data_IF_551944615414
#
_entry.id   IF_551944615414
#
_cell.length_a   1.000
_cell.length_b   1.000
_cell.length_c   1.000
_cell.angle_alpha   90.00
_cell.angle_beta   90.00
_cell.angle_gamma   90.00
#
_symmetry.space_group_name_H-M   'P 1'
#
loop_
_entity.id
_entity.type
_entity.pdbx_description
1 polymer ?
#
# COMPACT_ATOMS: atom_id res chain seq x y z
N UNK A 1 13.33 17.93 -6.94
CA UNK A 1 13.36 17.12 -5.32
C UNK A 1 12.36 16.25 -5.21
N UNK A 2 11.59 15.80 -5.99
CA UNK A 2 10.73 14.59 -5.36
C UNK A 2 11.23 13.27 -5.66
N UNK A 3 12.30 12.56 -6.40
CA UNK A 3 12.88 11.62 -5.88
C UNK A 3 13.20 11.06 -4.49
N UNK A 4 13.30 11.58 -3.65
CA UNK A 4 13.31 10.93 -1.90
C UNK A 4 12.10 9.57 -1.72
N UNK A 5 10.74 10.22 -1.76
CA UNK A 5 9.67 9.49 -1.49
C UNK A 5 9.76 8.56 -2.03
N UNK A 6 10.14 8.54 -3.67
CA UNK A 6 10.00 7.31 -4.02
C UNK A 6 11.02 6.15 -3.67
N UNK A 7 12.27 6.96 -3.82
CA UNK A 7 12.86 6.01 -3.24
C UNK A 7 13.16 5.04 -1.92
N UNK A 8 12.51 6.04 -0.94
CA UNK A 8 11.80 5.21 0.48
C UNK A 8 11.11 4.63 0.33
N UNK A 9 9.83 4.75 -0.72
CA UNK A 9 8.74 3.73 -0.52
C UNK A 9 9.76 2.30 -1.19
N UNK A 10 10.81 2.73 -2.56
CA UNK A 10 11.21 1.38 -2.89
C UNK A 10 12.54 0.79 -2.02
N UNK A 11 13.17 0.95 -1.14
CA UNK A 11 13.90 0.68 -0.01
C UNK A 11 12.64 0.15 0.72
N UNK A 12 12.00 0.60 1.79
CA UNK A 12 10.79 -0.37 2.30
C UNK A 12 10.15 -0.86 1.62
N UNK A 13 9.85 -1.21 0.61
CA UNK A 13 9.14 -2.60 -0.52
C UNK A 13 10.23 -3.89 -0.18
N UNK A 14 11.51 -3.11 -0.49
CA UNK A 14 12.55 -4.61 -0.84
C UNK A 14 13.16 -5.09 0.70
N UNK A 15 13.13 -3.95 1.74
CA UNK A 15 13.04 -4.57 3.09
C UNK A 15 12.16 -5.73 3.68
N UNK A 16 10.64 -5.31 3.41
CA UNK A 16 9.53 -6.07 3.85
C UNK A 16 9.78 -7.41 2.83
N UNK A 17 10.38 -7.54 1.59
CA UNK A 17 10.41 -8.67 0.51
C UNK A 17 12.02 -8.87 1.36
N UNK A 18 12.55 -8.44 1.93
CA UNK A 18 13.12 -9.88 2.34
C UNK A 18 13.40 -10.06 4.02
N UNK A 19 12.02 -9.56 4.51
CA UNK A 19 11.57 -9.85 6.07
C UNK A 19 10.91 -11.07 5.59
N UNK A 20 9.88 -11.10 4.75
CA UNK A 20 9.11 -11.93 4.42
C UNK A 20 9.90 -13.26 3.72
N UNK A 21 10.97 -13.09 3.28
CA UNK A 21 11.70 -14.46 2.44
C UNK A 21 12.62 -14.85 3.48
N UNK A 22 13.21 -13.97 4.66
CA UNK A 22 13.57 -14.77 6.01
C UNK A 22 12.53 -15.21 6.29
N UNK A 23 11.40 -14.81 6.91
CA UNK A 23 10.40 -16.15 7.67
C UNK A 23 9.92 -17.30 6.79
N UNK A 24 9.81 -16.95 5.48
CA UNK A 24 9.29 -18.15 4.52
C UNK A 24 10.72 -18.97 4.28
N UNK A 25 11.79 -18.69 5.04
CA UNK A 25 12.55 -19.54 4.99
C UNK A 25 12.92 -20.29 6.63
N UNK A 26 12.73 -19.52 7.08
CA UNK A 26 13.35 -19.96 8.89
C UNK A 26 11.71 -20.36 9.23
N UNK A 27 10.77 -20.10 9.49
CA UNK A 27 9.38 -19.73 10.03
C UNK A 27 8.46 -21.22 9.12
N UNK A 28 7.75 -21.67 10.21
CA UNK A 28 6.75 -22.38 9.41
C UNK A 28 5.07 -21.80 9.88
N UNK A 29 4.71 -21.14 8.74
CA UNK A 29 4.09 -20.27 8.14
C UNK A 29 2.51 -21.06 8.92
N UNK A 30 2.40 -22.01 9.15
CA UNK A 30 0.92 -22.30 9.26
C UNK A 30 1.11 -22.72 10.83
N UNK A 31 1.96 -23.02 11.70
CA UNK A 31 2.17 -22.81 13.26
C UNK A 31 2.15 -21.51 13.85
N UNK A 32 3.07 -20.71 12.98
CA UNK A 32 3.39 -19.34 13.61
C UNK A 32 2.02 -18.60 13.34
N UNK A 33 0.83 -18.67 11.85
CA UNK A 33 -0.23 -18.15 11.87
C UNK A 33 -1.25 -18.37 12.84
N UNK A 34 -1.31 -19.96 12.95
CA UNK A 34 -2.17 -20.36 14.10
C UNK A 34 -1.73 -19.39 15.38
N UNK A 35 -0.90 -19.33 15.47
CA UNK A 35 -0.35 -18.78 17.15
C UNK A 35 -0.72 -17.34 17.24
N UNK A 36 -0.54 -16.74 15.87
CA UNK A 36 -1.12 -15.06 15.87
C UNK A 36 -2.21 -14.74 16.03
N UNK A 37 -3.48 -15.75 15.62
CA UNK A 37 -5.04 -15.97 15.39
C UNK A 37 -5.20 -16.02 16.78
N UNK A 38 -4.66 -17.36 17.54
CA UNK A 38 -5.12 -17.38 19.00
C UNK A 38 -5.01 -16.04 20.41
N UNK A 39 -4.07 -14.96 19.37
CA UNK A 39 -2.99 -14.43 20.57
C UNK A 39 -4.84 -13.15 20.23
N UNK A 40 -5.26 -12.48 21.25
CA UNK A 40 -5.79 -11.54 21.46
C UNK A 40 -5.89 -9.89 20.12
N UNK A 41 -4.32 -9.89 20.51
CA UNK A 41 -3.73 -8.62 19.91
C UNK A 41 -3.50 -9.13 18.59
N UNK A 42 -2.66 -10.45 18.22
CA UNK A 42 -2.96 -10.94 16.77
C UNK A 42 -3.40 -10.66 16.13
N UNK A 43 -4.88 -11.27 16.32
CA UNK A 43 -6.28 -11.21 15.70
C UNK A 43 -6.66 -9.58 15.47
N UNK A 44 -6.53 -8.62 16.30
CA UNK A 44 -6.43 -7.16 16.04
C UNK A 44 -5.50 -6.73 15.02
N UNK A 45 -4.31 -6.44 15.03
CA UNK A 45 -3.14 -6.43 14.22
C UNK A 45 -3.72 -7.40 12.84
N UNK A 46 -4.11 -8.42 12.74
CA UNK A 46 -4.66 -8.60 11.64
C UNK A 46 -5.90 -8.01 11.01
N UNK A 47 -6.53 -7.95 11.98
CA UNK A 47 -8.08 -6.73 11.08
C UNK A 47 -7.36 -5.62 10.97
N UNK A 48 -6.56 -5.06 11.17
CA UNK A 48 -5.66 -3.60 11.31
C UNK A 48 -5.39 -3.79 9.85
N UNK A 49 -4.32 -4.63 9.67
CA UNK A 49 -3.81 -5.02 8.84
C UNK A 49 -4.74 -5.31 7.05
N UNK A 50 -5.97 -5.70 7.77
CA UNK A 50 -6.28 -6.11 6.20
C UNK A 50 -7.40 -5.02 6.18
N UNK A 51 -8.13 -4.39 6.74
CA UNK A 51 -8.74 -3.01 6.45
C UNK A 51 -7.94 -2.21 6.23
N UNK A 52 -6.56 -1.67 6.03
CA UNK A 52 -5.59 -1.03 6.28
C UNK A 52 -5.59 -1.44 4.14
N UNK A 53 -5.68 -2.99 3.54
CA UNK A 53 -5.20 -3.24 2.55
C UNK A 53 -6.85 -3.40 1.80
N UNK A 54 -8.05 -3.26 2.53
CA UNK A 54 -9.50 -2.76 1.91
C UNK A 54 -9.62 -1.18 1.52
N UNK A 55 -8.94 -0.43 2.05
CA UNK A 55 -8.65 0.96 2.24
C UNK A 55 -7.96 1.48 0.92
N UNK A 56 -6.61 0.69 0.99
CA UNK A 56 -5.61 0.87 -0.18
C UNK A 56 -6.16 0.70 -1.65
N UNK A 57 -7.16 -0.66 -1.51
CA UNK A 57 -7.57 -1.20 -2.33
C UNK A 57 -8.72 -0.69 -2.90
N UNK A 58 -9.71 0.58 -2.43
CA UNK A 58 -10.61 1.62 -2.50
C UNK A 58 -10.23 2.56 -3.26
N UNK A 59 -8.92 3.37 -2.61
CA UNK A 59 -8.02 4.36 -3.42
C UNK A 59 -7.64 4.16 -5.08
N UNK A 60 -6.89 2.43 -5.28
CA UNK A 60 -6.43 1.97 -6.43
C UNK A 60 -7.61 2.05 -7.36
N UNK A 61 -8.90 1.57 -6.51
CA UNK A 61 -10.18 1.30 -7.77
C UNK A 61 -10.53 2.53 -8.11
N UNK A 62 -10.31 3.78 -7.35
CA UNK A 62 -10.76 4.91 -7.49
C UNK A 62 -9.84 5.84 -8.69
N UNK A 63 -9.18 5.42 -8.36
CA UNK A 63 -7.63 6.21 -8.73
C UNK A 63 -7.27 5.99 -10.37
N UNK A 64 -7.38 4.39 -10.46
CA UNK A 64 -6.54 3.88 -11.76
C UNK A 64 -8.20 3.96 -12.77
N UNK A 65 -7.81 3.88 -14.17
CA UNK A 65 -8.89 4.21 -14.71
C UNK A 65 -9.03 2.91 -15.35
N UNK A 66 -8.25 2.09 -16.02
CA UNK A 66 -8.53 0.48 -16.59
C UNK A 66 -8.50 -0.25 -15.26
N UNK A 67 -9.56 -1.54 -15.77
CA UNK A 67 -10.14 -2.36 -15.00
C UNK A 67 -8.74 -3.38 -14.20
N UNK A 68 -7.56 -3.82 -15.77
CA UNK A 68 -6.70 -4.53 -15.58
C UNK A 68 -5.93 -3.96 -14.51
N UNK A 69 -5.08 -2.64 -14.64
CA UNK A 69 -4.47 -1.84 -13.84
C UNK A 69 -5.40 -1.92 -12.33
N UNK A 70 -5.98 -1.80 -12.41
CA UNK A 70 -6.97 -1.73 -10.92
C UNK A 70 -6.48 -3.33 -10.35
N UNK A 71 -6.63 -4.31 -11.20
CA UNK A 71 -7.00 -6.03 -10.43
C UNK A 71 -5.16 -6.35 -10.09
N UNK A 72 -4.54 -5.37 -11.00
CA UNK A 72 -2.97 -5.85 -10.81
C UNK A 72 -2.23 -5.09 -9.58
N UNK A 73 -3.04 -4.04 -8.94
CA UNK A 73 -2.74 -3.31 -7.46
C UNK A 73 -3.05 -3.61 -6.78
N UNK A 74 -4.42 -3.98 -6.88
CA UNK A 74 -5.84 -4.49 -5.76
C UNK A 74 -5.34 -5.91 -5.31
N UNK A 75 -5.50 -7.20 -6.21
CA UNK A 75 -5.19 -8.37 -5.83
C UNK A 75 -4.18 -9.01 -5.04
N UNK A 76 -3.13 -8.79 -5.48
CA UNK A 76 -1.68 -8.88 -5.19
C UNK A 76 -1.51 -8.15 -3.37
N UNK A 77 -2.21 -7.54 -2.69
CA UNK A 77 -2.00 -6.80 -1.86
C UNK A 77 -2.33 -7.48 -0.28
N UNK A 78 -3.48 -8.43 -1.15
CA UNK A 78 -3.87 -9.03 -0.12
C UNK A 78 -2.64 -10.18 0.36
N UNK A 79 -1.76 -10.52 -0.37
CA UNK A 79 -0.69 -11.63 -0.29
C UNK A 79 0.55 -11.25 -0.55
N UNK A 80 0.59 -10.29 -0.49
CA UNK A 80 2.59 -9.57 -0.60
C UNK A 80 2.19 -8.86 0.62
N UNK A 81 1.16 -8.07 0.95
CA UNK A 81 1.09 -7.06 1.44
C UNK A 81 1.49 -5.65 1.02
N UNK A 82 2.25 -4.71 2.60
CA UNK A 82 2.70 -3.45 1.80
C UNK A 82 3.58 -3.82 1.14
N UNK A 83 4.49 -4.36 0.67
CA UNK A 83 5.29 -4.41 -0.36
C UNK A 83 4.74 -4.19 -1.56
N UNK A 84 3.93 -4.40 -1.74
CA UNK A 84 3.19 -4.32 -2.83
C UNK A 84 2.36 -2.53 -2.79
N UNK A 85 1.85 -2.65 -2.16
CA UNK A 85 1.30 -0.92 -1.76
C UNK A 85 2.09 -0.09 -2.23
N UNK A 86 3.64 0.09 -1.65
CA UNK A 86 4.71 0.61 -1.61
C UNK A 86 5.29 0.24 -2.84
N UNK A 87 5.42 -0.24 -3.77
CA UNK A 87 5.17 -0.39 -5.24
C UNK A 87 4.63 0.72 -6.17
N UNK A 88 3.50 0.33 -5.45
CA UNK A 88 2.32 0.88 -5.96
C UNK A 88 2.39 2.32 -5.78
N UNK A 89 2.70 3.11 -4.88
CA UNK A 89 2.93 4.31 -4.20
C UNK A 89 4.12 4.72 -5.20
N UNK A 90 5.43 4.42 -5.12
CA UNK A 90 6.51 4.05 -5.81
C UNK A 90 6.42 4.60 -7.37
N UNK A 91 5.42 4.36 -7.97
CA UNK A 91 4.94 4.04 -9.42
C UNK A 91 4.41 5.01 -10.15
N UNK A 92 3.20 5.28 -9.21
CA UNK A 92 2.29 6.32 -9.08
C UNK A 92 3.05 7.90 -8.14
N UNK A 93 3.98 7.70 -8.28
CA UNK A 93 4.48 8.91 -7.16
C UNK A 93 4.31 10.36 -8.24
N UNK A 94 4.48 10.32 -9.37
CA UNK A 94 4.94 11.63 -10.61
C UNK A 94 3.49 11.80 -10.89
N UNK A 95 2.74 10.60 -10.58
CA UNK A 95 0.95 11.59 -11.02
C UNK A 95 0.74 11.80 -9.58
N UNK A 96 0.87 11.38 -8.92
CA UNK A 96 0.00 11.83 -6.74
C UNK A 96 0.77 13.19 -7.01
N UNK A 97 2.35 14.24 -7.25
CA UNK A 97 2.56 14.70 -6.90
C UNK A 97 2.08 15.91 -7.93
N UNK A 98 1.82 15.91 -9.44
CA UNK A 98 1.14 16.17 -10.42
C UNK A 98 -0.12 16.63 -9.64
N UNK A 99 -1.02 15.60 -9.17
CA UNK A 99 -2.28 15.65 -8.68
C UNK A 99 -1.79 16.98 -7.90
N UNK A 100 -1.28 16.62 -6.95
CA UNK A 100 -0.91 17.82 -5.41
C UNK A 100 -0.35 19.18 -6.00
N UNK A 101 0.31 19.36 -6.82
CA UNK A 101 0.73 20.90 -6.95
C UNK A 101 -0.56 21.26 -7.94
N UNK A 102 -1.62 20.71 -8.64
CA UNK A 102 -2.66 21.26 -9.48
C UNK A 102 -3.33 21.83 -8.57
N UNK A 103 -3.69 21.04 -7.50
CA UNK A 103 -4.58 21.43 -6.58
C UNK A 103 -4.54 22.21 -5.59
N UNK A 104 -3.06 22.98 -5.08
CA UNK A 104 -2.62 24.03 -4.58
C UNK A 104 -2.53 25.30 -6.04
N UNK A 105 -2.83 25.24 -6.89
CA UNK A 105 -2.63 25.92 -7.82
C UNK A 105 -3.88 26.58 -8.37
N UNK A 106 -4.84 25.95 -7.67
CA UNK A 106 -6.39 26.55 -8.35
C UNK A 106 -7.07 27.80 -6.85
N UNK A 107 -7.30 28.67 -7.14
CA UNK A 107 -7.94 29.64 -5.93
C UNK A 107 -9.48 28.86 -5.61
N UNK A 108 -9.61 29.44 -4.32
CA UNK A 108 -10.33 28.67 -3.73
C UNK A 108 -11.98 29.42 -4.33
N UNK A 109 -12.73 28.26 -4.93
CA UNK A 109 -13.89 28.43 -5.75
C UNK A 109 -15.21 29.66 -4.73
N UNK A 110 -14.74 29.88 -3.58
CA UNK A 110 -16.12 30.24 -3.04
C UNK A 110 -16.06 32.24 -2.78
N UNK A 111 -14.90 32.84 -3.76
CA UNK A 111 -14.72 34.03 -3.86
C UNK A 111 -15.52 34.36 -4.55
N UNK A 112 -16.45 33.84 -4.85
CA UNK A 112 -17.83 35.19 -5.98
C UNK A 112 -19.22 34.20 -5.92
N UNK A 113 -19.17 34.44 -4.60
CA UNK A 113 -20.96 34.92 -4.31
C UNK A 113 -21.38 36.24 -3.82
#
# INVERSE_FOLDING_TARGET
MTQPIRLIALVLAAAFVALVGWASWRGDFGAEFGAITAMPWGRVSLIDLYLGFLIYAAFVWLLETDLKTRLLWIVPVFFLGNAWSLVWIAVRWPQILARLKNASAEPPSDAKS
#
